data_IF_680079011474
#
_entry.id   IF_680079011474
#
_cell.length_a   1.000
_cell.length_b   1.000
_cell.length_c   1.000
_cell.angle_alpha   90.00
_cell.angle_beta   90.00
_cell.angle_gamma   90.00
#
_symmetry.space_group_name_H-M   'P 1'
#
loop_
_entity.id
_entity.type
_entity.pdbx_description
1 polymer ?
#
# COMPACT_ATOMS: atom_id res chain seq x y z
N UNK A 1 58.07 -30.85 5.87
CA UNK A 1 56.74 -30.89 5.82
C UNK A 1 56.10 -29.64 5.89
N UNK A 2 55.49 -29.45 4.70
CA UNK A 2 54.40 -28.03 4.49
C UNK A 2 52.87 -28.51 4.36
N UNK A 3 52.71 -28.44 5.93
CA UNK A 3 50.74 -28.53 6.29
C UNK A 3 49.58 -27.63 4.79
N UNK A 4 48.98 -28.12 4.35
CA UNK A 4 47.80 -27.74 3.31
C UNK A 4 46.67 -27.25 5.01
N UNK A 5 46.35 -26.42 4.79
CA UNK A 5 45.46 -25.37 5.61
C UNK A 5 43.98 -25.82 4.88
N UNK A 6 42.81 -26.48 5.21
CA UNK A 6 41.78 -26.53 5.05
C UNK A 6 41.21 -25.13 4.69
N UNK A 7 40.92 -25.16 3.20
CA UNK A 7 40.27 -24.03 2.85
C UNK A 7 38.77 -24.31 2.88
N UNK A 8 38.12 -23.78 3.76
CA UNK A 8 36.52 -24.06 4.06
C UNK A 8 35.91 -23.23 3.37
N UNK A 9 35.32 -23.68 2.03
CA UNK A 9 34.50 -23.36 1.07
C UNK A 9 33.35 -22.75 1.76
N UNK A 10 33.40 -21.56 2.29
CA UNK A 10 31.92 -20.99 2.75
C UNK A 10 30.52 -21.14 1.67
N UNK A 11 30.32 -21.39 1.40
CA UNK A 11 28.65 -21.05 0.56
C UNK A 11 27.50 -20.40 1.10
N UNK A 12 28.01 -19.37 0.85
CA UNK A 12 27.01 -18.00 0.94
C UNK A 12 25.69 -18.58 0.26
N UNK A 13 25.17 -18.83 1.10
CA UNK A 13 23.77 -18.31 0.71
C UNK A 13 23.29 -17.68 -0.06
N UNK A 14 22.98 -17.82 -1.33
CA UNK A 14 22.46 -17.25 -2.41
C UNK A 14 20.77 -16.94 -1.72
N UNK A 15 20.59 -16.43 -1.59
CA UNK A 15 19.07 -15.93 -0.68
C UNK A 15 18.13 -15.62 -1.94
N UNK A 16 17.76 -16.43 -2.70
CA UNK A 16 16.92 -15.72 -4.05
C UNK A 16 15.67 -15.08 -3.26
N UNK A 17 15.87 -14.02 -2.91
CA UNK A 17 14.51 -13.46 -2.50
C UNK A 17 13.96 -13.17 -3.81
N UNK A 18 12.97 -14.30 -4.00
CA UNK A 18 11.74 -14.18 -4.93
C UNK A 18 11.48 -12.72 -4.47
N UNK A 19 11.28 -11.91 -5.30
CA UNK A 19 9.99 -10.75 -5.56
C UNK A 19 8.94 -11.50 -4.92
N UNK A 20 7.97 -11.16 -4.15
CA UNK A 20 6.68 -11.63 -3.27
C UNK A 20 6.31 -10.81 -4.38
N UNK A 21 5.17 -11.50 -5.42
CA UNK A 21 4.49 -10.80 -6.16
C UNK A 21 3.64 -9.57 -5.93
N UNK A 22 3.95 -8.55 -5.51
CA UNK A 22 3.48 -7.04 -5.37
C UNK A 22 2.25 -7.18 -6.79
N UNK A 23 1.02 -7.28 -6.33
CA UNK A 23 0.34 -7.09 -7.21
C UNK A 23 0.21 -5.49 -7.76
N UNK A 24 0.14 -5.33 -9.08
CA UNK A 24 0.26 -3.75 -9.59
C UNK A 24 -0.66 -2.94 -8.59
N UNK A 25 -0.95 -1.94 -8.82
CA UNK A 25 -2.13 -1.34 -8.26
C UNK A 25 -2.78 -0.76 -10.12
N UNK A 26 -4.01 -0.71 -9.70
CA UNK A 26 -4.64 -0.82 -11.12
C UNK A 26 -5.13 0.77 -10.82
N UNK A 27 -4.16 1.42 -11.54
CA UNK A 27 -4.28 3.06 -11.88
C UNK A 27 -5.88 3.77 -12.17
N UNK A 28 -6.39 4.39 -12.15
CA UNK A 28 -7.60 5.13 -12.51
C UNK A 28 -7.59 6.01 -14.01
N UNK A 29 -7.91 5.46 -15.36
CA UNK A 29 -7.58 5.80 -16.13
C UNK A 29 -7.12 7.39 -17.27
N UNK A 30 -7.39 8.18 -16.25
CA UNK A 30 -7.51 9.88 -16.50
C UNK A 30 -6.65 10.23 -15.41
N UNK A 31 -5.64 11.05 -16.72
CA UNK A 31 -4.48 11.66 -16.10
C UNK A 31 -4.13 13.29 -15.43
N UNK A 32 -3.87 13.03 -14.82
CA UNK A 32 -4.39 15.00 -13.83
C UNK A 32 -2.52 15.16 -13.07
N UNK A 33 -2.37 16.13 -13.76
CA UNK A 33 -0.85 16.59 -12.74
C UNK A 33 -1.60 17.28 -11.46
N UNK A 34 -0.99 16.60 -10.30
CA UNK A 34 -1.31 16.93 -9.14
C UNK A 34 0.10 17.75 -8.41
N UNK A 35 0.01 18.44 -7.81
CA UNK A 35 1.21 19.27 -7.36
C UNK A 35 0.85 19.73 -5.30
N UNK A 36 1.68 19.90 -4.82
CA UNK A 36 1.53 20.24 -3.43
C UNK A 36 1.40 18.76 -2.30
N UNK A 37 0.12 19.24 -1.61
CA UNK A 37 -0.20 18.43 -0.60
C UNK A 37 -0.47 17.27 -0.76
N UNK A 38 -1.25 16.96 -2.05
CA UNK A 38 -1.64 15.86 -2.68
C UNK A 38 -0.83 14.48 -2.37
N UNK A 39 0.41 14.23 -2.49
CA UNK A 39 1.22 13.64 -1.88
C UNK A 39 1.52 13.34 -0.40
N UNK A 40 1.53 14.36 0.62
CA UNK A 40 1.57 14.40 1.55
C UNK A 40 -0.02 13.97 2.39
N UNK A 41 -1.06 14.07 2.02
CA UNK A 41 -2.60 13.73 2.00
C UNK A 41 -2.67 12.30 2.02
N UNK A 42 -2.17 12.20 0.75
CA UNK A 42 -1.60 10.26 0.52
C UNK A 42 -0.87 9.58 1.38
N UNK A 43 0.03 9.96 2.43
CA UNK A 43 0.58 9.31 3.32
C UNK A 43 -0.26 9.29 4.08
N UNK A 44 -0.60 10.35 4.39
CA UNK A 44 -1.53 10.67 5.88
C UNK A 44 -3.06 10.10 6.31
N UNK A 45 -3.34 9.64 4.88
CA UNK A 45 -4.37 8.84 4.68
C UNK A 45 -3.90 7.18 4.72
N UNK A 46 -3.31 6.79 4.25
CA UNK A 46 -2.78 5.83 4.36
C UNK A 46 -1.58 5.41 5.63
N UNK A 47 -0.90 6.13 6.52
CA UNK A 47 -1.09 5.51 7.61
C UNK A 47 -2.20 5.78 8.77
N UNK A 48 -3.35 6.27 8.61
CA UNK A 48 -4.46 6.89 9.37
C UNK A 48 -5.09 5.44 9.08
N UNK A 49 -5.39 4.74 8.07
CA UNK A 49 -6.25 3.60 7.22
C UNK A 49 -5.63 2.48 7.95
N UNK A 50 -4.04 2.37 8.07
CA UNK A 50 -3.16 1.03 8.10
C UNK A 50 -3.08 1.00 9.97
N UNK A 51 -3.08 1.97 10.61
CA UNK A 51 -3.21 1.91 12.18
C UNK A 51 -4.40 1.72 12.71
N UNK A 52 -4.51 0.93 13.58
CA UNK A 52 -5.62 0.47 14.45
C UNK A 52 -5.72 1.39 15.15
N UNK A 53 -7.02 1.99 15.75
CA UNK A 53 -7.82 2.86 16.32
C UNK A 53 -7.13 4.44 16.14
N UNK A 54 -6.93 4.46 14.70
CA UNK A 54 -6.63 5.76 14.48
C UNK A 54 -7.79 7.02 14.32
N UNK A 55 -7.76 8.06 14.50
CA UNK A 55 -8.78 8.97 14.47
C UNK A 55 -9.20 9.31 13.30
N UNK A 56 -10.59 9.54 13.17
CA UNK A 56 -10.99 9.87 11.59
C UNK A 56 -11.18 9.08 10.65
N UNK A 57 -10.84 7.58 11.13
CA UNK A 57 -11.01 6.27 10.34
C UNK A 57 -12.88 5.86 10.46
N UNK A 58 -13.33 5.96 9.10
CA UNK A 58 -15.04 5.93 9.53
C UNK A 58 -14.93 4.04 9.26
N UNK A 59 -15.88 3.67 9.67
CA UNK A 59 -16.42 2.40 9.05
C UNK A 59 -17.96 2.34 9.17
N UNK A 60 -18.29 1.51 7.94
CA UNK A 60 -19.75 0.66 8.68
C UNK A 60 -20.40 0.16 9.33
N UNK A 61 -21.37 0.25 9.51
CA UNK A 61 -21.55 -0.68 10.97
C UNK A 61 -21.09 -2.15 11.41
N UNK A 62 -21.04 -2.59 9.63
CA UNK A 62 -20.92 -4.28 9.42
C UNK A 62 -19.23 -4.74 9.38
N UNK A 63 -18.88 -3.58 9.39
CA UNK A 63 -17.09 -3.55 9.44
C UNK A 63 -16.98 -3.86 8.35
N UNK A 64 -16.95 -4.04 7.21
CA UNK A 64 -16.76 -4.39 5.32
C UNK A 64 -16.46 -3.08 4.76
N UNK A 65 -16.63 -1.91 5.08
CA UNK A 65 -16.11 -0.65 4.16
C UNK A 65 -15.63 0.26 5.57
N UNK A 66 -14.38 0.64 5.39
CA UNK A 66 -13.66 1.72 6.15
C UNK A 66 -12.96 2.79 5.07
N UNK A 67 -12.91 4.33 5.53
CA UNK A 67 -12.51 5.13 5.09
C UNK A 67 -11.88 6.29 5.73
N UNK A 68 -11.07 7.06 5.43
CA UNK A 68 -10.16 8.31 6.05
C UNK A 68 -10.37 8.94 4.71
N UNK A 69 -10.29 10.62 4.97
CA UNK A 69 -9.58 11.47 4.59
C UNK A 69 -8.72 12.53 4.91
N UNK A 70 -7.99 13.20 4.19
CA UNK A 70 -6.88 14.41 4.37
C UNK A 70 -6.57 14.76 3.70
N UNK A 71 -7.16 16.24 3.68
CA UNK A 71 -7.19 16.85 2.60
C UNK A 71 -8.20 16.91 0.99
N UNK A 72 -7.49 16.38 -0.10
CA UNK A 72 -8.59 16.23 -0.93
C UNK A 72 -8.05 14.48 -1.01
N UNK A 73 -7.50 14.17 -0.48
CA UNK A 73 -6.95 12.76 -0.79
C UNK A 73 -8.16 11.70 0.16
N UNK A 74 -9.01 10.90 -0.36
CA UNK A 74 -9.47 9.81 0.25
C UNK A 74 -8.88 8.04 0.10
N UNK A 75 -8.78 7.11 1.28
CA UNK A 75 -8.22 6.04 1.34
C UNK A 75 -9.01 5.26 1.92
N UNK A 76 -9.49 4.27 1.08
CA UNK A 76 -10.65 3.34 1.27
C UNK A 76 -10.40 1.98 1.29
N UNK A 77 -10.85 1.10 2.43
CA UNK A 77 -11.08 -0.30 2.43
C UNK A 77 -11.71 -1.00 2.34
N UNK A 78 -11.91 -2.05 1.54
CA UNK A 78 -13.58 -2.86 1.52
C UNK A 78 -13.16 -4.41 1.56
N UNK A 79 -14.04 -4.94 2.60
CA UNK A 79 -13.59 -6.78 2.49
C UNK A 79 -14.54 -7.05 3.16
N UNK A 80 -14.50 -8.36 4.03
CA UNK A 80 -15.21 -9.20 4.64
C UNK A 80 -15.21 -8.88 6.05
N UNK A 81 -14.27 -9.16 6.26
CA UNK A 81 -13.72 -8.44 7.87
C UNK A 81 -12.24 -7.38 7.88
N UNK A 82 -12.99 -6.80 8.83
CA UNK A 82 -11.99 -5.23 9.29
C UNK A 82 -10.36 -5.75 9.81
N UNK A 83 -10.49 -6.88 10.52
CA UNK A 83 -9.38 -7.36 10.70
C UNK A 83 -7.60 -7.89 9.81
N UNK A 84 -8.57 -7.81 8.28
CA UNK A 84 -7.85 -8.58 7.29
C UNK A 84 -7.43 -7.58 6.76
N UNK A 85 -7.96 -5.97 6.78
CA UNK A 85 -7.70 -4.55 6.37
C UNK A 85 -6.08 -4.37 6.60
N UNK A 86 -5.74 -4.55 7.40
CA UNK A 86 -4.83 -4.53 8.52
C UNK A 86 -3.41 -5.27 7.72
N UNK A 87 -3.67 -6.54 7.73
CA UNK A 87 -2.66 -7.49 6.79
C UNK A 87 -1.91 -7.15 5.86
N UNK A 88 -2.88 -6.17 5.16
CA UNK A 88 -1.88 -5.50 3.20
C UNK A 88 -2.21 -4.40 3.19
N UNK A 89 -2.46 -3.45 4.15
CA UNK A 89 -3.17 -1.96 3.77
C UNK A 89 -1.80 -1.01 3.72
N UNK A 90 -0.73 -1.33 4.68
CA UNK A 90 0.62 -0.75 4.47
C UNK A 90 1.52 -1.02 2.98
N UNK A 91 1.28 -2.41 2.42
CA UNK A 91 1.66 -2.31 0.91
C UNK A 91 0.73 -2.39 -0.14
N UNK A 92 -0.24 -2.52 0.20
CA UNK A 92 -1.36 -2.04 -0.57
C UNK A 92 -1.85 -0.36 -1.26
N UNK A 93 -1.63 0.15 0.19
CA UNK A 93 -1.71 1.88 -0.15
C UNK A 93 -0.91 2.52 -0.69
N UNK A 94 0.84 1.62 -0.21
CA UNK A 94 2.32 2.13 -0.80
C UNK A 94 1.95 1.53 -2.09
N UNK A 95 1.64 0.96 -2.92
CA UNK A 95 2.11 0.67 -4.16
C UNK A 95 0.60 1.45 -4.61
N UNK A 96 -0.60 1.59 -4.57
CA UNK A 96 -0.88 2.63 -5.49
C UNK A 96 -0.81 3.79 -5.07
N UNK A 97 -0.08 4.41 -4.22
CA UNK A 97 0.28 5.86 -3.97
C UNK A 97 1.14 5.87 -4.75
N UNK A 98 2.74 5.03 -5.02
CA UNK A 98 3.82 5.06 -5.73
C UNK A 98 3.02 4.83 -7.50
N UNK A 99 2.98 3.88 -7.73
CA UNK A 99 2.31 3.62 -9.16
C UNK A 99 1.16 4.31 -9.52
N UNK A 100 0.57 4.62 -9.17
CA UNK A 100 -0.82 5.61 -9.57
C UNK A 100 -0.28 7.23 -9.44
N UNK A 101 -0.72 7.76 -7.85
CA UNK A 101 -0.62 9.03 -7.56
C UNK A 101 0.63 9.85 -7.95
N UNK A 102 2.47 9.25 -7.96
CA UNK A 102 2.94 9.54 -8.23
C UNK A 102 3.32 9.55 -10.05
N UNK A 103 2.45 8.81 -10.67
CA UNK A 103 2.10 8.40 -11.87
C UNK A 103 1.52 10.03 -12.40
N UNK A 104 0.76 10.56 -11.45
CA UNK A 104 -0.26 11.70 -12.71
C UNK A 104 -1.29 10.54 -11.89
N UNK A 105 -1.86 10.24 -12.24
CA UNK A 105 -3.13 9.75 -11.86
C UNK A 105 -3.98 9.90 -10.27
N UNK A 106 -5.50 10.19 -10.95
CA UNK A 106 -6.10 10.50 -9.51
C UNK A 106 -6.37 9.61 -8.53
N UNK A 107 -5.14 8.04 -8.81
CA UNK A 107 -5.70 7.22 -7.74
C UNK A 107 -5.44 5.95 -8.16
N UNK A 108 -6.06 4.82 -7.90
CA UNK A 108 -5.53 3.46 -7.95
C UNK A 108 -6.55 2.75 -6.82
N UNK A 109 -6.83 1.28 -7.37
CA UNK A 109 -7.17 0.23 -6.25
C UNK A 109 -6.19 -0.76 -6.27
N UNK A 110 -5.76 -1.62 -5.02
CA UNK A 110 -5.16 -2.64 -4.85
C UNK A 110 -6.09 -3.63 -3.91
N UNK A 111 -5.71 -4.68 -4.84
CA UNK A 111 -6.97 -5.60 -4.77
C UNK A 111 -5.99 -7.16 -4.01
N UNK A 112 -6.44 -7.56 -3.41
CA UNK A 112 -5.85 -9.08 -2.57
C UNK A 112 -6.61 -9.96 -1.58
N UNK A 113 -6.87 -10.88 -1.93
CA UNK A 113 -7.41 -12.12 -0.89
C UNK A 113 -9.03 -11.58 -0.51
N UNK A 114 -9.80 -11.28 -1.70
CA UNK A 114 -11.01 -10.62 -1.71
C UNK A 114 -10.99 -9.55 -0.69
N UNK A 115 -9.83 -8.41 -0.21
CA UNK A 115 -9.86 -7.00 -0.11
C UNK A 115 -9.78 -6.07 -0.92
N UNK A 116 -10.09 -4.57 -1.10
CA UNK A 116 -9.47 -3.90 -1.94
C UNK A 116 -9.41 -2.35 -1.38
N UNK A 117 -8.14 -2.22 -1.53
CA UNK A 117 -7.36 -1.00 -1.18
C UNK A 117 -7.79 0.17 -2.32
N UNK A 118 -8.05 1.28 -1.53
CA UNK A 118 -8.38 2.38 -3.06
C UNK A 118 -7.74 3.40 -2.31
N UNK A 119 -6.93 4.62 -3.03
CA UNK A 119 -6.84 5.75 -2.65
C UNK A 119 -7.63 6.96 -3.87
N UNK A 120 -7.68 7.67 -3.70
CA UNK A 120 -8.86 8.38 -4.50
C UNK A 120 -8.42 10.02 -4.12
N UNK A 121 -7.57 10.72 -5.29
CA UNK A 121 -7.78 12.22 -5.03
C UNK A 121 -9.18 12.83 -5.47
N UNK A 122 -9.52 13.48 -4.77
CA UNK A 122 -10.84 14.40 -5.23
C UNK A 122 -10.90 15.74 -6.21
N UNK A 123 -11.37 15.70 -6.90
CA UNK A 123 -11.22 16.88 -7.90
C UNK A 123 -11.74 17.95 -6.97
N UNK A 124 -10.80 19.46 -6.79
CA UNK A 124 -10.96 20.45 -6.66
C UNK A 124 -11.74 21.03 -7.57
#
# INVERSE_FOLDING_TARGET
MLRLSNLKISLLGLSVSLPLAVNAANCFSTEWKFYGNVYDDAWSTRSSLCTNGANGVNCNSDNTFCAVSAGNVVATWEGSNKNDMFGQCWDALNNAINQCVYSNKPGGDYEYNGNTWTITVLAV
#
